data_IF_756239283213
#
_entry.id   IF_756239283213
#
_cell.length_a   1.000
_cell.length_b   1.000
_cell.length_c   1.000
_cell.angle_alpha   90.00
_cell.angle_beta   90.00
_cell.angle_gamma   90.00
#
_symmetry.space_group_name_H-M   'P 1'
#
loop_
_entity.id
_entity.type
_entity.pdbx_description
1 polymer ?
#
# COMPACT_ATOMS: atom_id res chain seq x y z
N UNK A 1 11.24 -4.44 -8.75
CA UNK A 1 11.04 -3.34 -7.22
C UNK A 1 9.45 -2.58 -8.16
N UNK A 2 8.77 -2.28 -7.62
CA UNK A 2 7.86 -1.47 -7.73
C UNK A 2 8.66 0.09 -8.54
N UNK A 3 8.60 0.65 -9.47
CA UNK A 3 8.83 1.67 -10.23
C UNK A 3 8.15 2.88 -9.37
N UNK A 4 8.69 3.46 -9.53
CA UNK A 4 8.28 5.25 -9.10
C UNK A 4 9.00 6.38 -8.62
N UNK A 5 8.79 7.86 -9.01
CA UNK A 5 9.41 8.84 -9.39
C UNK A 5 9.32 10.14 -8.37
N UNK A 6 9.65 10.73 -8.04
CA UNK A 6 9.69 12.29 -7.33
C UNK A 6 9.66 13.37 -8.33
N UNK A 7 8.66 14.05 -8.43
CA UNK A 7 8.25 15.36 -9.09
C UNK A 7 8.01 16.96 -8.14
N UNK A 8 8.10 17.76 -8.59
CA UNK A 8 7.64 18.92 -8.30
C UNK A 8 5.79 19.30 -8.87
N UNK A 9 4.80 19.83 -8.56
CA UNK A 9 3.35 20.32 -8.94
C UNK A 9 3.51 21.67 -7.84
N UNK A 10 2.76 22.35 -9.17
CA UNK A 10 2.06 23.90 -8.59
C UNK A 10 0.82 24.09 -8.43
N UNK A 11 0.05 25.28 -7.80
CA UNK A 11 -1.29 25.46 -7.96
C UNK A 11 -0.94 26.87 -9.05
N UNK A 12 -0.36 27.05 -9.69
CA UNK A 12 -0.30 28.11 -10.98
C UNK A 12 -1.37 27.94 -11.63
N UNK A 13 -1.88 28.52 -12.49
CA UNK A 13 -2.93 28.67 -13.20
C UNK A 13 -2.77 29.21 -14.34
N UNK A 14 -2.95 28.52 -15.78
CA UNK A 14 -3.03 29.15 -16.96
C UNK A 14 -3.63 30.41 -17.19
N UNK A 15 -3.97 30.99 -18.56
CA UNK A 15 -4.80 31.83 -19.18
C UNK A 15 -6.29 31.59 -19.13
N UNK A 16 -6.71 30.15 -18.74
CA UNK A 16 -8.13 29.86 -18.56
C UNK A 16 -8.56 29.28 -17.40
N UNK A 17 -7.61 29.55 -16.54
CA UNK A 17 -7.84 29.46 -14.92
C UNK A 17 -7.77 28.03 -14.61
N UNK A 18 -6.62 27.18 -15.48
CA UNK A 18 -6.59 25.76 -15.29
C UNK A 18 -4.89 25.69 -14.71
N UNK A 19 -4.86 24.51 -13.17
CA UNK A 19 -3.97 24.80 -12.95
C UNK A 19 -2.80 23.75 -13.75
N UNK A 20 -1.25 24.67 -13.83
CA UNK A 20 -0.76 23.97 -14.83
C UNK A 20 -0.03 22.80 -14.18
N UNK A 21 0.27 22.23 -12.78
CA UNK A 21 0.83 21.17 -12.10
C UNK A 21 2.42 21.19 -12.69
N UNK A 22 2.58 20.08 -13.01
CA UNK A 22 4.03 19.56 -13.58
C UNK A 22 4.08 20.33 -14.58
N UNK A 23 3.13 20.88 -15.52
CA UNK A 23 4.08 21.61 -16.52
C UNK A 23 4.31 23.38 -16.66
N UNK A 24 4.13 23.47 -15.22
CA UNK A 24 4.89 25.27 -14.77
C UNK A 24 6.07 25.29 -15.15
N UNK A 25 6.10 26.51 -15.69
CA UNK A 25 7.59 26.78 -16.09
C UNK A 25 8.61 27.24 -14.99
N UNK A 26 7.96 27.97 -14.17
CA UNK A 26 8.16 28.34 -12.75
C UNK A 26 8.84 27.49 -11.70
N UNK A 27 8.56 26.07 -11.92
CA UNK A 27 9.13 24.61 -11.35
C UNK A 27 10.18 24.27 -11.93
N UNK A 28 11.37 25.05 -13.30
CA UNK A 28 12.63 24.72 -13.09
C UNK A 28 13.34 26.20 -13.57
N UNK A 29 14.68 25.98 -12.90
CA UNK A 29 15.16 26.98 -13.69
C UNK A 29 16.45 26.98 -14.73
N UNK A 30 16.60 28.12 -15.44
CA UNK A 30 17.44 28.27 -16.38
C UNK A 30 18.27 26.86 -16.88
N UNK A 31 18.87 26.76 -16.31
CA UNK A 31 19.87 25.25 -15.90
C UNK A 31 19.42 23.91 -16.23
N UNK A 32 17.39 23.71 -15.50
CA UNK A 32 16.95 22.48 -15.90
C UNK A 32 17.18 21.95 -14.73
N UNK A 33 17.55 22.25 -13.48
CA UNK A 33 17.41 21.90 -12.15
C UNK A 33 15.96 22.47 -11.46
N UNK A 34 15.60 22.17 -10.39
CA UNK A 34 14.21 22.36 -9.96
C UNK A 34 14.47 23.56 -8.97
N UNK A 35 13.15 24.61 -9.29
CA UNK A 35 13.23 25.70 -8.25
C UNK A 35 12.91 25.30 -6.91
N UNK A 36 13.72 25.75 -5.85
CA UNK A 36 13.27 25.47 -4.59
C UNK A 36 12.65 26.13 -3.86
N UNK A 37 11.81 27.45 -4.64
CA UNK A 37 11.06 28.53 -4.35
C UNK A 37 9.54 28.05 -4.69
N UNK A 38 9.49 27.06 -5.09
CA UNK A 38 8.31 27.09 -6.36
C UNK A 38 7.70 25.45 -6.26
N UNK A 39 6.55 25.36 -6.48
CA UNK A 39 5.91 23.86 -6.12
C UNK A 39 6.03 23.66 -4.99
N UNK A 40 5.38 21.91 -4.85
CA UNK A 40 5.59 21.15 -3.84
C UNK A 40 6.12 20.35 -4.20
N UNK A 41 7.01 19.30 -3.18
CA UNK A 41 7.44 18.26 -4.20
C UNK A 41 6.45 16.79 -3.39
N UNK A 42 6.11 15.65 -4.52
CA UNK A 42 5.35 14.56 -4.37
C UNK A 42 6.32 13.20 -4.80
N UNK A 43 5.42 12.43 -4.46
CA UNK A 43 5.85 10.80 -5.48
C UNK A 43 4.66 10.21 -5.96
N UNK A 44 5.11 9.33 -6.94
CA UNK A 44 4.60 8.40 -7.56
C UNK A 44 5.04 7.18 -7.36
N UNK A 45 4.22 6.30 -7.23
CA UNK A 45 4.55 4.66 -7.23
C UNK A 45 3.87 3.59 -7.67
N UNK A 46 3.90 2.93 -8.54
CA UNK A 46 2.78 1.91 -9.53
C UNK A 46 2.68 0.96 -7.95
N UNK A 47 1.62 0.27 -7.68
CA UNK A 47 1.08 -0.61 -6.61
C UNK A 47 0.79 -1.83 -7.51
N UNK A 48 0.86 -2.97 -6.71
CA UNK A 48 0.52 -4.04 -6.90
C UNK A 48 -1.22 -4.24 -7.53
N UNK A 49 -1.62 -5.06 -8.34
CA UNK A 49 -3.14 -5.03 -9.01
C UNK A 49 -3.85 -5.27 -7.54
N UNK A 50 -5.34 -4.71 -7.93
CA UNK A 50 -6.25 -5.13 -6.77
C UNK A 50 -6.55 -6.65 -6.86
N UNK A 51 -6.97 -7.48 -5.90
CA UNK A 51 -7.63 -9.00 -5.90
C UNK A 51 -8.39 -9.03 -7.63
N UNK A 52 -8.28 -10.50 -7.73
CA UNK A 52 -8.71 -10.73 -9.08
C UNK A 52 -7.82 -9.88 -10.13
N UNK A 53 -6.80 -9.42 -9.75
CA UNK A 53 -6.07 -8.83 -11.18
C UNK A 53 -6.21 -7.51 -11.73
N UNK A 54 -7.10 -7.23 -11.76
CA UNK A 54 -7.67 -5.60 -11.86
C UNK A 54 -6.51 -4.58 -11.86
N UNK A 55 -6.20 -3.96 -12.82
CA UNK A 55 -5.26 -2.79 -12.73
C UNK A 55 -5.39 -1.76 -11.64
N UNK A 56 -4.83 -1.73 -10.82
CA UNK A 56 -5.00 -0.87 -9.91
C UNK A 56 -4.22 1.25 -10.57
N UNK A 57 -4.82 1.93 -9.70
CA UNK A 57 -4.16 3.12 -9.98
C UNK A 57 -2.92 3.12 -8.85
N UNK A 58 -2.04 4.37 -9.36
CA UNK A 58 -0.78 4.77 -8.50
C UNK A 58 -0.82 5.12 -7.45
N UNK A 59 -0.23 4.71 -6.47
CA UNK A 59 -0.33 5.65 -5.07
C UNK A 59 0.79 7.34 -5.51
N UNK A 60 -0.40 7.91 -5.51
CA UNK A 60 0.34 9.34 -5.71
C UNK A 60 0.35 10.39 -4.18
N UNK A 61 1.11 10.67 -3.85
CA UNK A 61 1.62 11.73 -2.40
C UNK A 61 2.23 12.72 -2.81
N UNK A 62 2.14 13.79 -1.94
CA UNK A 62 2.11 15.28 -1.78
C UNK A 62 2.15 15.56 -0.55
N UNK A 63 2.60 17.16 -0.36
CA UNK A 63 3.04 18.28 0.69
C UNK A 63 4.14 18.21 1.15
N UNK A 64 5.39 17.19 0.95
CA UNK A 64 6.60 17.65 0.88
C UNK A 64 7.40 18.66 0.75
N UNK A 65 8.43 19.20 1.61
CA UNK A 65 8.87 20.37 1.71
C UNK A 65 9.97 20.18 0.50
N UNK A 66 11.03 18.93 0.59
CA UNK A 66 12.55 18.63 0.04
C UNK A 66 11.75 17.26 -1.14
N UNK A 67 12.83 17.35 -1.72
CA UNK A 67 12.95 16.10 -2.94
C UNK A 67 13.27 14.75 -1.67
N UNK A 68 14.05 14.90 -0.88
CA UNK A 68 14.49 13.80 0.26
C UNK A 68 13.55 13.22 1.07
N UNK A 69 12.54 14.32 1.54
CA UNK A 69 11.22 13.72 2.07
C UNK A 69 10.20 12.84 1.36
N UNK A 70 10.21 13.00 0.47
CA UNK A 70 8.95 12.39 -0.66
C UNK A 70 9.88 11.29 -1.40
N UNK A 71 11.18 11.05 -1.69
CA UNK A 71 12.05 9.76 -1.24
C UNK A 71 12.22 9.22 -0.17
N UNK A 72 11.79 9.42 1.12
CA UNK A 72 12.32 8.69 1.74
C UNK A 72 10.73 7.95 2.37
N UNK A 73 9.62 8.84 2.06
CA UNK A 73 8.42 8.41 1.99
C UNK A 73 8.32 7.16 0.97
N UNK A 74 8.44 7.45 -0.32
CA UNK A 74 8.39 6.52 -1.20
C UNK A 74 9.24 5.53 -0.96
N UNK A 75 10.62 5.61 -0.37
CA UNK A 75 11.33 4.28 0.31
C UNK A 75 10.86 3.37 0.81
N UNK A 76 10.19 4.12 2.11
CA UNK A 76 9.08 3.16 2.94
C UNK A 76 8.26 2.23 2.05
N UNK A 77 7.29 2.83 1.58
CA UNK A 77 6.08 2.15 0.53
C UNK A 77 7.35 0.71 0.13
N UNK A 78 7.82 0.97 -0.55
CA UNK A 78 8.36 0.34 -1.34
C UNK A 78 9.36 -1.07 -0.44
N UNK A 79 9.46 -0.40 1.00
CA UNK A 79 10.02 -1.32 1.97
C UNK A 79 8.97 -1.79 2.28
N UNK A 80 7.89 -1.56 2.59
CA UNK A 80 6.48 -2.34 3.21
C UNK A 80 6.22 -3.48 2.02
N UNK A 81 6.21 -2.93 0.76
CA UNK A 81 5.79 -4.21 -0.69
C UNK A 81 6.83 -5.17 -0.66
N UNK A 82 8.05 -4.56 -0.12
CA UNK A 82 9.20 -5.85 -0.07
C UNK A 82 9.07 -6.88 1.17
N UNK A 83 7.86 -6.41 1.69
CA UNK A 83 7.80 -7.77 3.54
C UNK A 83 7.23 -9.00 2.50
N UNK A 84 6.15 -8.59 1.21
CA UNK A 84 5.78 -9.58 0.76
C UNK A 84 6.98 -10.73 -0.29
N UNK A 85 7.29 -11.60 0.06
CA UNK A 85 7.90 -12.76 -0.71
C UNK A 85 7.88 -12.82 -2.16
N UNK A 86 8.94 -12.72 -3.18
CA UNK A 86 9.25 -12.83 -4.62
C UNK A 86 7.39 -13.69 -5.11
N UNK A 87 7.10 -14.88 -4.60
CA UNK A 87 5.85 -16.00 -4.76
C UNK A 87 4.66 -15.43 -3.79
N UNK A 88 4.67 -14.64 -3.17
CA UNK A 88 3.28 -14.06 -2.53
C UNK A 88 2.39 -12.85 -3.28
N UNK A 89 2.04 -12.97 -4.41
CA UNK A 89 1.28 -11.87 -4.63
C UNK A 89 0.13 -11.57 -4.14
N UNK A 90 -0.68 -12.21 -3.51
CA UNK A 90 -1.93 -12.14 -2.92
C UNK A 90 -1.16 -11.02 -1.27
N UNK A 91 -0.10 -11.70 -0.48
CA UNK A 91 0.52 -10.68 0.31
C UNK A 91 0.57 -9.73 -0.12
N UNK A 92 1.46 -9.62 -1.06
CA UNK A 92 0.99 -8.12 -1.78
C UNK A 92 0.63 -7.32 -1.96
N UNK A 93 -0.80 -7.84 -2.62
CA UNK A 93 -1.97 -7.03 -2.69
C UNK A 93 -2.82 -6.51 -1.31
N UNK A 94 -2.41 -7.32 -0.47
CA UNK A 94 -3.16 -6.83 0.98
C UNK A 94 -2.14 -5.82 1.49
N UNK A 95 -1.00 -6.09 1.26
CA UNK A 95 -0.50 -4.55 1.53
C UNK A 95 -0.39 -3.60 1.42
N UNK A 96 -0.64 -3.41 -0.43
CA UNK A 96 -1.03 -2.29 -0.75
C UNK A 96 -2.49 -2.11 -0.76
N UNK A 97 -3.24 -2.70 -0.53
CA UNK A 97 -4.46 -2.29 0.37
C UNK A 97 -4.67 -1.43 1.48
N UNK A 98 -3.93 -2.34 2.30
CA UNK A 98 -3.52 -1.52 3.82
C UNK A 98 -2.48 -0.69 3.78
N UNK A 99 -1.77 0.01 3.13
CA UNK A 99 -1.61 1.27 2.64
C UNK A 99 -2.29 2.29 1.83
N UNK A 100 -3.05 1.90 1.21
CA UNK A 100 -4.07 3.03 0.67
C UNK A 100 -5.03 3.28 1.95
N UNK A 101 -5.77 2.00 2.67
CA UNK A 101 -6.46 2.18 3.91
C UNK A 101 -5.81 3.26 4.49
N UNK A 102 -5.03 2.87 5.25
CA UNK A 102 -3.97 3.67 6.11
C UNK A 102 -4.11 5.10 5.65
N UNK A 103 -3.44 5.55 4.52
CA UNK A 103 -3.11 6.79 3.92
C UNK A 103 -4.46 7.46 3.61
N UNK A 104 -5.88 6.64 3.57
CA UNK A 104 -6.77 7.40 3.13
C UNK A 104 -7.44 7.98 4.65
N UNK A 105 -7.40 7.51 5.93
CA UNK A 105 -7.84 7.46 7.45
C UNK A 105 -7.03 8.17 8.13
N UNK A 106 -5.40 7.95 7.73
CA UNK A 106 -4.89 8.74 8.72
C UNK A 106 -3.89 9.63 8.34
N UNK A 107 -3.76 9.65 6.96
CA UNK A 107 -2.65 10.10 5.97
C UNK A 107 -1.40 10.31 6.42
N UNK A 108 -1.14 9.17 7.11
CA UNK A 108 0.05 8.20 7.43
C UNK A 108 0.14 6.97 6.44
N UNK A 109 1.55 6.43 6.44
CA UNK A 109 1.88 5.10 6.07
C UNK A 109 1.65 4.33 7.56
N UNK A 110 1.01 2.50 6.93
CA UNK A 110 1.04 1.64 8.13
C UNK A 110 2.47 1.51 8.70
N UNK A 111 2.64 1.48 10.50
CA UNK A 111 3.85 1.13 10.75
C UNK A 111 4.88 0.01 10.20
N UNK A 112 5.80 0.11 9.72
CA UNK A 112 7.26 -1.41 9.60
C UNK A 112 6.09 -2.59 10.50
N UNK A 113 6.82 -2.42 11.50
CA UNK A 113 7.07 -3.54 12.54
C UNK A 113 5.19 -4.00 12.99
N UNK A 114 4.16 -3.46 12.97
CA UNK A 114 3.14 -3.96 12.78
C UNK A 114 2.98 -4.73 11.68
N UNK A 115 2.93 -4.07 10.32
CA UNK A 115 2.80 -4.92 9.49
C UNK A 115 3.24 -6.17 9.16
N UNK A 116 4.75 -6.18 9.60
CA UNK A 116 5.55 -7.23 9.54
C UNK A 116 5.29 -8.32 10.94
N UNK A 117 4.79 -7.99 11.91
CA UNK A 117 4.25 -8.84 12.98
C UNK A 117 2.84 -9.31 12.45
N UNK A 118 2.03 -9.02 11.78
CA UNK A 118 0.47 -8.82 11.37
C UNK A 118 1.04 -10.58 10.14
N UNK A 119 1.88 -9.91 9.12
CA UNK A 119 2.52 -11.20 8.55
C UNK A 119 3.16 -12.13 8.74
N UNK A 120 3.82 -12.09 10.01
CA UNK A 120 4.16 -13.22 10.48
C UNK A 120 3.63 -14.12 11.44
N UNK A 121 2.46 -13.38 11.97
CA UNK A 121 1.42 -14.36 13.10
C UNK A 121 0.05 -14.93 11.69
N UNK A 122 0.09 -14.61 10.47
CA UNK A 122 -0.81 -14.71 9.68
C UNK A 122 -2.17 -14.10 10.07
N UNK A 123 -1.92 -12.81 10.55
CA UNK A 123 -3.08 -12.22 10.74
C UNK A 123 -3.80 -11.38 9.72
N UNK A 124 -4.70 -11.67 9.02
CA UNK A 124 -5.01 -10.82 7.56
C UNK A 124 -4.93 -9.31 7.93
N UNK A 125 -4.26 -8.41 6.84
CA UNK A 125 -3.90 -7.09 6.98
C UNK A 125 -4.55 -6.22 7.11
N UNK A 126 -5.55 -6.84 6.31
CA UNK A 126 -7.03 -5.99 5.53
C UNK A 126 -8.72 -6.13 6.13
N UNK A 127 -8.73 -7.48 6.06
CA UNK A 127 -9.83 -8.25 6.57
C UNK A 127 -10.06 -8.46 8.11
N UNK A 128 -11.00 -7.99 8.54
CA UNK A 128 -12.36 -8.51 10.21
C UNK A 128 -12.36 -10.04 9.35
N UNK A 129 -11.47 -10.80 9.15
CA UNK A 129 -11.95 -12.28 8.94
C UNK A 129 -12.92 -13.05 9.39
N UNK A 130 -13.92 -13.34 9.58
CA UNK A 130 -14.61 -14.04 10.49
C UNK A 130 -14.17 -15.20 10.96
N UNK A 131 -14.58 -15.84 12.17
CA UNK A 131 -13.30 -17.02 12.87
C UNK A 131 -13.91 -17.96 11.47
N UNK A 132 -14.99 -18.04 11.04
CA UNK A 132 -14.80 -19.71 10.04
C UNK A 132 -14.22 -19.28 8.70
N UNK A 133 -14.41 -18.43 8.32
CA UNK A 133 -12.67 -18.24 6.73
C UNK A 133 -11.71 -18.20 7.50
N UNK A 134 -11.71 -17.74 8.98
CA UNK A 134 -10.14 -17.69 9.50
C UNK A 134 -9.93 -19.70 9.49
N UNK A 135 -10.38 -19.90 10.50
CA UNK A 135 -10.45 -21.50 11.10
C UNK A 135 -10.35 -22.67 9.50
N UNK A 136 -11.58 -22.24 8.24
CA UNK A 136 -10.83 -23.05 7.39
C UNK A 136 -9.48 -22.74 6.22
N UNK A 137 -9.43 -21.32 6.47
CA UNK A 137 -7.84 -21.23 5.96
C UNK A 137 -6.59 -21.84 6.29
N UNK A 138 -6.90 -21.90 8.12
CA UNK A 138 -5.93 -22.35 8.97
C UNK A 138 -5.67 -23.95 8.98
N UNK A 139 -6.85 -24.62 8.87
CA UNK A 139 -7.41 -26.37 8.13
C UNK A 139 -6.88 -26.95 7.17
N UNK A 140 -7.22 -25.95 6.17
CA UNK A 140 -6.23 -25.86 4.74
C UNK A 140 -4.79 -26.12 4.95
N UNK A 141 -4.33 -25.49 5.75
CA UNK A 141 -2.68 -25.18 5.92
C UNK A 141 -2.14 -26.28 6.98
N UNK A 142 -2.30 -26.67 8.12
CA UNK A 142 -1.96 -27.78 8.59
C UNK A 142 -2.44 -29.04 8.17
N UNK A 143 -1.25 -29.63 7.31
CA UNK A 143 -0.59 -30.74 7.16
C UNK A 143 -1.07 -32.09 8.34
N UNK A 144 -0.85 -31.50 8.99
CA UNK A 144 -0.63 -32.86 9.91
C UNK A 144 -1.45 -31.98 11.27
N UNK A 145 -2.94 -32.33 11.57
CA UNK A 145 -3.65 -32.39 12.63
C UNK A 145 -4.47 -33.71 12.51
N UNK A 146 -4.18 -34.25 13.68
CA UNK A 146 -5.16 -35.08 13.54
C UNK A 146 -6.83 -35.50 13.90
N UNK A 147 -7.14 -36.49 13.14
CA UNK A 147 -8.68 -36.09 12.12
C UNK A 147 -9.32 -36.14 13.52
N UNK A 148 -9.53 -36.31 14.58
CA UNK A 148 -10.72 -36.44 15.48
C UNK A 148 -10.37 -34.67 15.97
N UNK A 149 -9.27 -33.80 16.00
CA UNK A 149 -9.23 -32.73 15.90
C UNK A 149 -9.30 -31.79 15.21
N UNK A 150 -9.06 -32.13 13.83
CA UNK A 150 -10.25 -31.40 12.71
C UNK A 150 -11.66 -31.46 12.77
N UNK A 151 -12.43 -32.98 12.98
CA UNK A 151 -13.75 -32.99 13.24
C UNK A 151 -14.04 -32.04 14.10
N UNK A 152 -13.24 -32.11 15.38
CA UNK A 152 -14.35 -30.84 16.31
C UNK A 152 -14.05 -29.52 16.08
N UNK A 153 -12.93 -29.26 15.31
CA UNK A 153 -12.90 -28.11 14.46
C UNK A 153 -14.15 -27.62 13.57
N UNK A 154 -14.04 -28.78 12.59
CA UNK A 154 -15.27 -28.57 11.72
C UNK A 154 -16.53 -27.90 11.98
N UNK A 155 -16.92 -28.89 13.18
CA UNK A 155 -18.25 -29.00 14.30
C UNK A 155 -18.40 -27.44 14.80
N UNK A 156 -17.62 -27.03 15.33
CA UNK A 156 -17.22 -25.75 16.07
C UNK A 156 -17.61 -24.37 14.88
N UNK A 157 -16.91 -24.40 13.77
CA UNK A 157 -17.30 -23.56 12.62
C UNK A 157 -18.94 -23.81 12.10
N UNK A 158 -19.26 -24.85 12.11
CA UNK A 158 -20.83 -25.17 11.59
C UNK A 158 -21.62 -24.49 12.91
N UNK A 159 -21.16 -24.72 14.22
CA UNK A 159 -22.27 -24.14 15.14
C UNK A 159 -22.13 -22.84 15.55
N UNK A 160 -21.24 -21.85 15.09
CA UNK A 160 -21.08 -20.67 15.13
C UNK A 160 -21.83 -20.36 14.08
N UNK A 161 -22.43 -20.57 13.39
CA UNK A 161 -22.91 -20.07 11.54
C UNK A 161 -24.25 -19.39 12.00
N UNK A 162 -24.00 -18.30 12.17
CA UNK A 162 -25.46 -17.53 12.71
C UNK A 162 -25.66 -15.87 11.81
#
# INVERSE_FOLDING_TARGET
MAEGSTFKRCSCRDGDGKELGQKCPKLRRSGGGWNHRHGIWHYQIELPPNPGGKRRGPLRRGGFTSQDDAEAELAQVRALLALAGPGEPATRTQIADLIKRTLAETKTLPNMKTVRRKIKTGLNLTQEVTVEQWMEEFLQRKRKIEESTRRSYEGHIRLYRG
#
